data_IF_297572490444
#
_entry.id   IF_297572490444
#
_cell.length_a   1.000
_cell.length_b   1.000
_cell.length_c   1.000
_cell.angle_alpha   90.00
_cell.angle_beta   90.00
_cell.angle_gamma   90.00
#
_symmetry.space_group_name_H-M   'P 1'
#
loop_
_entity.id
_entity.type
_entity.pdbx_description
1 polymer ?
#
# COMPACT_ATOMS: atom_id res chain seq x y z
N UNK A 1 -12.36 18.75 8.20
CA UNK A 1 -11.33 18.45 7.26
C UNK A 1 -11.39 18.09 5.89
N UNK A 2 -11.12 18.75 4.61
CA UNK A 2 -10.89 18.41 3.15
C UNK A 2 -10.29 16.57 3.23
N UNK A 3 -11.20 15.66 2.98
CA UNK A 3 -11.05 14.73 2.76
C UNK A 3 -11.02 14.17 1.42
N UNK A 4 -9.86 14.25 0.97
CA UNK A 4 -9.76 13.20 -0.89
C UNK A 4 -9.70 11.74 -1.02
N UNK A 5 -10.59 11.64 -2.10
CA UNK A 5 -11.28 10.31 -2.16
C UNK A 5 -10.03 9.39 -3.22
N UNK A 6 -9.21 8.99 -2.67
CA UNK A 6 -7.99 8.50 -3.89
C UNK A 6 -7.79 6.68 -4.23
N UNK A 7 -8.44 6.34 -5.44
CA UNK A 7 -8.51 4.75 -5.62
C UNK A 7 -7.47 4.75 -6.64
N UNK A 8 -7.01 3.45 -5.84
CA UNK A 8 -5.55 2.88 -6.14
C UNK A 8 -5.65 1.64 -6.22
N UNK A 9 -5.28 0.93 -7.32
CA UNK A 9 -5.25 -0.76 -7.80
C UNK A 9 -4.03 -1.19 -7.07
N UNK A 10 -4.20 -1.92 -6.10
CA UNK A 10 -3.80 -2.59 -5.25
C UNK A 10 -3.19 -4.26 -5.51
N UNK A 11 -2.04 -4.78 -5.38
CA UNK A 11 -2.08 -6.50 -5.63
C UNK A 11 -3.23 -6.79 -4.40
N UNK A 12 -3.42 -8.39 -4.64
CA UNK A 12 -4.19 -8.98 -3.84
C UNK A 12 -3.68 -9.81 -2.69
N UNK A 13 -2.33 -9.31 -2.88
CA UNK A 13 -1.16 -10.22 -1.45
C UNK A 13 -1.52 -8.75 -0.48
N UNK A 14 -1.80 -7.88 -0.96
CA UNK A 14 -1.83 -6.41 0.14
C UNK A 14 -3.39 -6.69 0.34
N UNK A 15 -4.12 -6.46 -0.36
CA UNK A 15 -5.85 -6.66 0.30
C UNK A 15 -5.94 -7.77 1.27
N UNK A 16 -4.89 -9.12 0.90
CA UNK A 16 -5.26 -10.06 1.85
C UNK A 16 -5.15 -9.87 3.13
N UNK A 17 -3.99 -9.02 3.43
CA UNK A 17 -3.41 -8.67 4.46
C UNK A 17 -3.62 -7.26 5.19
N UNK A 18 -4.40 -6.61 4.77
CA UNK A 18 -5.68 -5.64 5.17
C UNK A 18 -6.96 -6.31 5.67
N UNK A 19 -6.96 -7.20 4.97
CA UNK A 19 -8.68 -8.03 5.24
C UNK A 19 -8.31 -8.34 6.36
N UNK A 20 -6.73 -8.91 7.02
CA UNK A 20 -6.47 -9.91 8.15
C UNK A 20 -6.41 -8.65 9.46
N UNK A 21 -6.12 -7.72 9.08
CA UNK A 21 -6.06 -6.75 9.90
C UNK A 21 -7.87 -6.07 10.34
N UNK A 22 -8.26 -5.86 9.45
CA UNK A 22 -9.70 -5.72 9.35
C UNK A 22 -10.39 -6.74 10.23
N UNK A 23 -10.38 -8.14 10.44
CA UNK A 23 -10.92 -8.97 11.52
C UNK A 23 -10.07 -9.18 12.70
N UNK A 24 -8.81 -8.55 12.68
CA UNK A 24 -8.39 -8.23 14.11
C UNK A 24 -8.82 -7.35 14.63
N UNK A 25 -8.99 -5.91 14.20
CA UNK A 25 -9.92 -4.94 14.52
C UNK A 25 -11.15 -4.66 14.51
N UNK A 26 -12.16 -6.06 14.69
CA UNK A 26 -13.18 -6.12 14.15
C UNK A 26 -14.21 -6.22 15.43
N UNK A 27 -13.40 -5.93 16.57
CA UNK A 27 -13.82 -5.29 17.98
C UNK A 27 -13.71 -3.95 18.02
N UNK A 28 -12.55 -2.84 17.13
CA UNK A 28 -13.14 -1.66 16.62
C UNK A 28 -14.48 -1.24 16.12
N UNK A 29 -14.76 -1.78 15.01
CA UNK A 29 -15.75 -1.48 14.30
C UNK A 29 -14.88 -1.08 13.10
N UNK A 30 -13.78 -0.66 13.15
CA UNK A 30 -12.72 -0.24 11.76
C UNK A 30 -13.28 -0.78 10.68
N UNK A 31 -13.29 0.01 9.54
CA UNK A 31 -13.44 -0.31 8.30
C UNK A 31 -12.47 -0.66 7.94
N UNK A 32 -11.81 -1.09 6.02
CA UNK A 32 -10.65 -1.32 5.60
C UNK A 32 -10.26 0.04 5.56
N UNK A 33 -11.47 1.00 4.44
CA UNK A 33 -10.77 2.41 4.52
C UNK A 33 -10.12 3.00 5.46
N UNK A 34 -10.52 2.93 6.85
CA UNK A 34 -10.09 3.57 8.10
C UNK A 34 -8.41 2.80 8.32
N UNK A 35 -8.30 1.82 8.34
CA UNK A 35 -6.79 1.05 8.14
C UNK A 35 -5.85 1.67 7.40
N UNK A 36 -6.43 1.43 6.41
CA UNK A 36 -5.34 2.01 5.38
C UNK A 36 -5.31 3.23 5.23
N UNK A 37 -5.99 4.32 5.54
CA UNK A 37 -5.49 5.58 5.95
C UNK A 37 -5.01 5.82 7.56
N UNK A 38 -5.32 4.95 8.33
CA UNK A 38 -3.99 4.99 9.74
C UNK A 38 -2.38 4.65 9.16
N UNK A 39 -2.92 3.20 8.40
CA UNK A 39 -1.35 3.09 8.06
C UNK A 39 -0.88 4.01 7.44
N UNK A 40 -1.55 4.52 6.02
CA UNK A 40 -0.62 5.54 5.19
C UNK A 40 -0.26 6.61 6.07
N UNK A 41 -0.82 7.52 7.38
CA UNK A 41 -0.77 8.30 8.01
C UNK A 41 0.50 7.82 9.01
N UNK A 42 0.33 6.95 9.55
CA UNK A 42 1.38 6.05 10.55
C UNK A 42 2.79 6.27 9.26
N UNK A 43 2.57 5.77 8.78
CA UNK A 43 4.15 5.91 7.07
C UNK A 43 3.93 7.11 7.20
N UNK A 44 3.40 7.94 6.47
CA UNK A 44 3.79 9.51 6.38
C UNK A 44 4.27 10.36 7.30
N UNK A 45 3.93 10.48 8.64
CA UNK A 45 3.78 10.77 9.59
C UNK A 45 5.22 10.21 10.59
N UNK A 46 6.04 9.24 10.25
CA UNK A 46 7.46 8.19 10.71
C UNK A 46 8.52 9.41 10.15
N UNK A 47 9.23 9.08 10.94
CA UNK A 47 10.48 10.34 11.12
C UNK A 47 11.69 9.36 9.92
N UNK A 48 11.29 8.76 9.41
CA UNK A 48 12.18 7.47 8.66
C UNK A 48 11.82 8.16 7.25
N UNK A 49 12.99 7.95 6.08
CA UNK A 49 13.36 8.83 5.16
C UNK A 49 12.32 7.91 4.44
N UNK A 50 11.14 8.04 4.19
CA UNK A 50 10.38 7.03 3.53
C UNK A 50 10.29 7.78 1.97
N UNK A 51 11.18 8.74 1.64
CA UNK A 51 11.13 9.34 0.04
C UNK A 51 11.68 8.11 -0.41
N UNK A 52 13.20 8.07 -0.02
CA UNK A 52 14.37 7.01 -0.81
C UNK A 52 14.15 5.69 -1.04
N UNK A 53 13.30 4.80 0.15
CA UNK A 53 12.40 3.92 0.47
C UNK A 53 11.30 3.58 -0.40
N UNK A 54 10.81 4.48 -0.92
CA UNK A 54 9.43 4.70 -1.87
C UNK A 54 9.86 4.45 -3.48
N UNK A 55 11.61 5.44 -3.53
CA UNK A 55 11.84 5.23 -5.17
C UNK A 55 12.15 3.97 -5.25
N UNK A 56 13.20 3.48 -4.28
CA UNK A 56 13.33 2.30 -4.48
C UNK A 56 11.93 1.24 -4.72
N UNK A 57 11.13 1.20 -3.74
CA UNK A 57 9.86 -0.41 -4.57
C UNK A 57 9.59 0.49 -5.67
N UNK A 58 9.23 2.05 -6.24
CA UNK A 58 9.08 2.22 -7.46
C UNK A 58 10.03 1.86 -8.87
N UNK A 59 11.25 1.52 -8.85
CA UNK A 59 12.11 1.47 -10.00
C UNK A 59 12.25 -0.03 -9.72
N UNK A 60 11.88 -0.63 -8.20
CA UNK A 60 12.03 -2.57 -8.39
C UNK A 60 10.71 -2.94 -8.92
N UNK A 61 9.58 -2.57 -8.88
CA UNK A 61 8.48 -2.92 -9.77
C UNK A 61 8.36 -2.34 -11.00
N UNK A 62 8.99 -1.48 -11.71
CA UNK A 62 9.37 -1.27 -13.18
C UNK A 62 10.40 -1.82 -13.76
N UNK A 63 11.40 -2.45 -12.98
CA UNK A 63 12.04 -3.50 -13.62
C UNK A 63 11.42 -5.07 -13.59
N UNK A 64 10.91 -5.22 -12.59
CA UNK A 64 9.91 -6.19 -12.60
C UNK A 64 8.87 -6.43 -13.32
N UNK A 65 8.43 -5.37 -14.32
CA UNK A 65 7.88 -5.02 -15.58
C UNK A 65 8.69 -5.29 -16.70
N UNK A 66 9.71 -4.93 -16.86
CA UNK A 66 10.32 -5.07 -17.58
C UNK A 66 11.17 -6.45 -17.97
N UNK A 67 11.22 -7.47 -16.64
CA UNK A 67 11.91 -8.40 -16.89
C UNK A 67 10.77 -9.51 -17.50
N UNK A 68 9.62 -9.68 -17.31
CA UNK A 68 8.29 -10.40 -18.28
C UNK A 68 8.09 -10.40 -19.24
N UNK A 69 8.80 -8.54 -19.96
CA UNK A 69 8.70 -8.76 -21.20
C UNK A 69 9.75 -9.18 -22.09
N UNK A 70 10.59 -9.31 -21.84
CA UNK A 70 11.90 -9.97 -22.29
C UNK A 70 12.19 -11.56 -23.04
N UNK A 71 10.98 -11.99 -22.41
CA UNK A 71 11.12 -13.73 -22.88
C UNK A 71 9.96 -14.44 -24.06
N UNK A 72 9.46 -12.64 -24.72
CA UNK A 72 8.94 -13.33 -25.67
C UNK A 72 9.00 -11.99 -26.64
N UNK A 73 10.56 -12.34 -27.43
CA UNK A 73 11.20 -12.18 -28.23
C UNK A 73 12.04 -13.78 -29.17
#
# INVERSE_FOLDING_TARGET
MAEEKFGVAVDVEIVRGVDEWVAECDNLGASRSEIVETILTAFVQSEANHVERVRELIIRKQKSSFAVNSHTY
#
